data_IF_270274051353
#
_entry.id   IF_270274051353
#
_cell.length_a   1.000
_cell.length_b   1.000
_cell.length_c   1.000
_cell.angle_alpha   90.00
_cell.angle_beta   90.00
_cell.angle_gamma   90.00
#
_symmetry.space_group_name_H-M   'P 1'
#
loop_
_entity.id
_entity.type
_entity.pdbx_description
1 polymer ?
#
# COMPACT_ATOMS: atom_id res chain seq x y z
N UNK A 1 8.79 -25.35 -14.33
CA UNK A 1 8.00 -25.74 -13.36
C UNK A 1 7.69 -25.14 -12.27
N UNK A 2 6.87 -24.82 -12.33
CA UNK A 2 7.04 -23.80 -10.47
C UNK A 2 6.33 -24.73 -9.56
N UNK A 3 7.29 -24.37 -8.61
CA UNK A 3 6.85 -25.72 -7.37
C UNK A 3 5.37 -25.29 -6.51
N UNK A 4 4.65 -23.94 -6.79
CA UNK A 4 3.49 -23.61 -5.78
C UNK A 4 2.20 -23.00 -6.82
N UNK A 5 1.35 -23.81 -6.18
CA UNK A 5 0.01 -23.65 -7.31
C UNK A 5 -0.61 -22.09 -7.33
N UNK A 6 -0.05 -21.26 -6.09
CA UNK A 6 -0.72 -19.87 -6.27
C UNK A 6 0.48 -19.02 -7.07
N UNK A 7 1.14 -19.04 -8.10
CA UNK A 7 2.06 -18.10 -8.50
C UNK A 7 0.99 -17.54 -9.56
N UNK A 8 0.16 -17.89 -10.26
CA UNK A 8 -0.70 -17.71 -11.15
C UNK A 8 -1.94 -17.52 -11.11
N UNK A 9 -2.73 -16.59 -11.60
CA UNK A 9 -4.35 -17.16 -11.35
C UNK A 9 -4.99 -16.41 -12.68
N UNK A 10 -5.90 -17.11 -13.59
CA UNK A 10 -6.17 -17.05 -14.82
C UNK A 10 -5.35 -15.79 -16.00
N UNK A 11 -3.96 -16.21 -15.52
CA UNK A 11 -3.10 -15.94 -16.66
C UNK A 11 -2.20 -14.56 -16.37
N UNK A 12 -2.83 -13.94 -14.82
CA UNK A 12 -2.06 -12.63 -14.32
C UNK A 12 -1.25 -13.40 -12.63
N UNK A 13 -0.15 -13.03 -12.86
CA UNK A 13 1.14 -13.18 -11.99
C UNK A 13 0.17 -12.97 -10.03
N UNK A 14 0.19 -13.19 -9.31
CA UNK A 14 -0.60 -13.44 -8.02
C UNK A 14 0.08 -13.12 -7.17
N UNK A 15 1.26 -13.56 -7.00
CA UNK A 15 2.17 -14.04 -5.65
C UNK A 15 2.20 -12.48 -4.59
N UNK A 16 2.34 -11.22 -5.29
CA UNK A 16 2.76 -10.19 -4.78
C UNK A 16 1.79 -9.69 -4.15
N UNK A 17 0.42 -10.17 -4.76
CA UNK A 17 -1.12 -8.89 -3.72
C UNK A 17 -0.91 -8.69 -2.78
N UNK A 18 -0.51 -10.00 -1.94
CA UNK A 18 -0.66 -10.04 0.12
C UNK A 18 0.35 -8.89 0.43
N UNK A 19 1.78 -8.57 -0.22
CA UNK A 19 2.79 -7.50 -0.21
C UNK A 19 2.15 -6.01 -0.70
N UNK A 20 0.82 -5.86 -1.51
CA UNK A 20 0.17 -4.62 -1.23
C UNK A 20 -1.10 -4.66 -0.31
N UNK A 21 -1.70 -5.92 0.28
CA UNK A 21 -2.49 -5.94 0.89
C UNK A 21 -1.94 -5.43 2.13
N UNK A 22 -0.83 -5.88 2.74
CA UNK A 22 -0.26 -5.25 4.19
C UNK A 22 -0.20 -4.13 4.10
N UNK A 23 0.45 -3.31 2.82
CA UNK A 23 0.93 -1.99 2.87
C UNK A 23 -0.77 -1.03 3.52
N UNK A 24 -1.59 -1.44 2.47
CA UNK A 24 -2.98 -0.57 2.56
C UNK A 24 -3.30 -1.02 4.01
N UNK A 25 -3.14 -2.28 4.24
CA UNK A 25 -3.42 -2.48 6.08
C UNK A 25 -3.01 -1.70 7.08
N UNK A 26 -1.13 -1.28 6.77
CA UNK A 26 -0.70 -0.55 7.18
C UNK A 26 -1.33 0.94 7.32
N UNK A 27 -1.49 1.46 6.03
CA UNK A 27 -2.00 2.44 5.85
C UNK A 27 -3.56 2.63 6.57
N UNK A 28 -4.42 1.98 6.11
CA UNK A 28 -5.46 1.82 6.82
C UNK A 28 -5.59 2.04 8.46
N UNK A 29 -4.76 1.44 9.42
CA UNK A 29 -4.57 1.16 10.75
C UNK A 29 -3.74 2.58 11.52
N UNK A 30 -2.90 3.25 10.42
CA UNK A 30 -2.59 4.33 10.47
C UNK A 30 -3.98 5.52 10.66
N UNK A 31 -4.54 5.27 9.43
CA UNK A 31 -6.01 6.22 9.36
C UNK A 31 -7.04 6.13 10.56
N UNK A 32 -7.18 4.89 11.07
CA UNK A 32 -8.15 4.44 12.20
C UNK A 32 -7.22 5.47 13.62
N UNK A 33 -5.96 5.19 13.49
CA UNK A 33 -5.56 5.68 15.08
C UNK A 33 -5.83 7.27 14.55
N UNK A 34 -5.47 7.95 13.35
CA UNK A 34 -5.69 9.29 13.12
C UNK A 34 -7.08 9.46 13.87
N UNK A 35 -8.03 9.07 13.19
CA UNK A 35 -9.39 9.20 13.60
C UNK A 35 -9.88 9.41 15.01
N UNK A 36 -9.40 8.27 15.81
CA UNK A 36 -9.52 8.13 17.37
C UNK A 36 -8.85 9.02 18.46
N UNK A 37 -9.21 10.20 18.77
CA UNK A 37 -8.92 11.03 19.23
C UNK A 37 -7.80 10.86 20.79
N UNK A 38 -8.03 9.66 21.29
CA UNK A 38 -7.34 9.00 22.31
C UNK A 38 -5.72 8.78 22.01
N UNK A 39 -6.08 8.10 21.06
CA UNK A 39 -4.52 7.23 20.03
C UNK A 39 -3.78 8.52 19.50
N UNK A 40 -4.82 9.20 19.00
CA UNK A 40 -4.16 10.36 18.31
C UNK A 40 -3.19 11.43 19.50
N UNK A 41 -4.00 11.93 20.66
CA UNK A 41 -3.16 12.14 21.36
C UNK A 41 -1.79 11.68 22.16
N UNK A 42 -1.72 10.16 21.90
CA UNK A 42 -0.36 9.76 21.79
C UNK A 42 0.24 9.56 20.66
N UNK A 43 0.10 10.16 19.62
CA UNK A 43 1.01 10.20 18.49
C UNK A 43 1.86 11.39 18.64
N UNK A 44 3.20 11.19 18.80
CA UNK A 44 4.33 12.18 19.06
C UNK A 44 4.88 13.23 17.85
N UNK A 45 4.10 12.40 16.71
CA UNK A 45 5.01 13.37 15.65
C UNK A 45 4.57 13.47 14.34
N UNK A 46 3.41 14.46 13.82
CA UNK A 46 3.16 14.66 12.00
C UNK A 46 4.33 13.88 11.36
N UNK A 47 5.51 14.11 11.76
CA UNK A 47 6.56 13.47 10.91
C UNK A 47 6.62 12.26 10.63
N UNK A 48 6.11 11.70 11.65
CA UNK A 48 6.43 10.26 11.48
C UNK A 48 4.82 10.07 10.84
N UNK A 49 3.57 10.75 10.59
CA UNK A 49 3.13 10.62 9.74
C UNK A 49 2.89 10.60 8.42
N UNK A 50 3.65 11.98 8.15
CA UNK A 50 4.05 12.21 6.72
C UNK A 50 5.42 11.39 6.20
N UNK A 51 5.87 10.81 7.16
CA UNK A 51 7.56 9.83 7.04
C UNK A 51 7.11 8.76 6.28
N UNK A 52 6.16 7.67 7.08
CA UNK A 52 5.65 6.73 7.06
C UNK A 52 4.86 6.71 5.71
N UNK A 53 3.65 7.68 5.04
CA UNK A 53 3.60 7.76 4.28
C UNK A 53 4.19 7.70 2.56
N UNK A 54 5.11 8.99 3.05
CA UNK A 54 5.73 8.66 1.71
C UNK A 54 6.31 7.40 1.25
N UNK A 55 7.41 6.91 2.73
CA UNK A 55 7.81 5.38 2.64
C UNK A 55 6.72 4.39 2.24
N UNK A 56 5.62 4.72 2.31
CA UNK A 56 4.74 3.42 2.04
C UNK A 56 4.41 3.48 0.50
N UNK A 57 4.19 5.10 -0.08
CA UNK A 57 3.94 5.31 -1.62
C UNK A 57 5.18 4.57 -2.47
N UNK A 58 6.60 5.14 -1.74
CA UNK A 58 7.72 4.74 -2.49
C UNK A 58 8.10 3.68 -2.90
N UNK A 59 7.56 2.44 -1.72
CA UNK A 59 7.66 1.29 -1.43
C UNK A 59 6.60 0.43 -2.12
N UNK A 60 5.57 0.65 -2.70
CA UNK A 60 4.31 0.14 -3.31
C UNK A 60 4.48 0.58 -4.60
N UNK A 61 4.87 1.74 -4.95
CA UNK A 61 5.38 2.47 -6.51
C UNK A 61 6.57 1.54 -6.84
N UNK A 62 7.47 1.11 -6.15
CA UNK A 62 8.42 0.17 -6.83
C UNK A 62 8.05 -0.84 -7.00
N UNK A 63 7.10 -1.36 -6.09
CA UNK A 63 6.44 -2.92 -6.22
C UNK A 63 5.89 -2.80 -7.29
N UNK A 64 4.78 -2.34 -7.40
CA UNK A 64 4.19 -2.32 -8.81
C UNK A 64 5.09 -2.41 -9.99
N UNK A 65 6.41 -1.15 -10.19
CA UNK A 65 7.19 -1.40 -11.12
C UNK A 65 7.80 -2.97 -11.64
N UNK A 66 8.71 -3.12 -10.37
CA UNK A 66 9.08 -4.82 -10.41
C UNK A 66 8.29 -5.51 -10.78
N UNK A 67 6.57 -5.85 -10.16
CA UNK A 67 5.46 -6.43 -10.32
C UNK A 67 5.53 -6.57 -12.41
N UNK A 68 5.23 -5.13 -12.86
CA UNK A 68 5.54 -5.07 -14.42
C UNK A 68 6.30 -5.90 -15.09
N UNK A 69 7.89 -5.75 -14.93
CA UNK A 69 8.90 -6.41 -15.03
C UNK A 69 8.67 -7.94 -15.14
N UNK A 70 8.44 -8.12 -13.73
CA UNK A 70 8.18 -9.41 -14.10
C UNK A 70 6.87 -10.23 -14.65
N UNK A 71 6.04 -9.59 -14.21
CA UNK A 71 5.03 -9.64 -15.35
C UNK A 71 5.34 -10.16 -17.10
N UNK A 72 5.95 -9.37 -17.68
CA UNK A 72 6.43 -9.15 -19.08
C UNK A 72 7.65 -10.15 -18.93
N UNK A 73 8.38 -10.54 -18.15
CA UNK A 73 9.16 -11.07 -18.64
C UNK A 73 8.93 -12.72 -18.59
N UNK A 74 7.90 -12.84 -17.54
CA UNK A 74 6.77 -14.05 -17.43
C UNK A 74 6.09 -14.37 -18.57
N UNK A 75 5.61 -13.47 -19.82
CA UNK A 75 4.83 -13.47 -20.77
C UNK A 75 3.08 -13.79 -19.89
N UNK A 76 2.90 -13.14 -18.72
CA UNK A 76 1.85 -13.15 -18.18
C UNK A 76 1.18 -11.44 -18.64
N UNK A 77 -0.30 -11.47 -17.92
CA UNK A 77 -0.87 -10.69 -17.86
C UNK A 77 -0.79 -9.66 -16.71
N UNK A 78 -1.15 -8.01 -16.55
CA UNK A 78 -0.92 -7.08 -15.68
C UNK A 78 -1.71 -7.53 -15.17
N UNK A 79 -2.03 -7.38 -13.69
CA UNK A 79 -2.85 -7.61 -12.68
C UNK A 79 -3.22 -6.38 -12.29
N UNK A 80 -4.44 -5.90 -13.06
CA UNK A 80 -5.28 -4.75 -12.56
C UNK A 80 -6.12 -4.72 -10.93
N UNK A 81 -6.13 -5.91 -10.16
CA UNK A 81 -6.22 -5.49 -8.67
C UNK A 81 -4.86 -5.53 -8.23
N UNK A 82 -3.45 -5.83 -8.29
CA UNK A 82 -2.52 -5.16 -7.60
C UNK A 82 -2.78 -3.44 -7.91
N UNK A 83 -2.83 -2.99 -9.08
CA UNK A 83 -2.69 -2.35 -9.95
C UNK A 83 -3.82 -0.99 -8.84
N UNK A 84 -4.68 -1.40 -8.95
CA UNK A 84 -6.43 -1.13 -7.92
C UNK A 84 -5.85 -0.44 -6.58
N UNK A 85 -5.05 -1.65 -5.70
CA UNK A 85 -4.87 -1.70 -4.03
C UNK A 85 -3.58 -0.74 -4.21
N UNK A 86 -2.82 -0.67 -5.35
CA UNK A 86 -1.52 0.50 -4.88
C UNK A 86 -2.51 2.29 -5.12
N UNK A 87 -3.86 2.18 -5.80
CA UNK A 87 -4.33 3.32 -5.81
C UNK A 87 -4.77 4.06 -4.50
N UNK A 88 -5.30 2.39 -3.87
CA UNK A 88 -5.64 2.84 -2.92
C UNK A 88 -5.42 2.90 -1.79
N UNK A 89 -3.85 2.24 -1.66
CA UNK A 89 -2.93 2.89 -0.81
C UNK A 89 -2.63 4.38 -0.90
N UNK A 90 -2.07 4.82 -2.02
CA UNK A 90 -1.87 5.88 -2.49
C UNK A 90 -2.91 7.20 -1.93
N UNK A 91 -4.01 6.81 -2.10
CA UNK A 91 -5.12 7.32 -1.47
C UNK A 91 -4.63 7.41 0.06
N UNK A 92 -5.02 6.80 0.98
CA UNK A 92 -4.50 6.78 2.06
C UNK A 92 -3.44 7.37 2.68
N UNK A 93 -2.29 7.11 1.99
CA UNK A 93 -1.01 8.29 2.45
C UNK A 93 -1.31 9.75 2.52
N UNK A 94 -2.19 9.86 1.24
CA UNK A 94 -2.10 11.37 0.91
C UNK A 94 -3.24 12.07 2.29
N UNK A 95 -4.44 10.98 2.17
CA UNK A 95 -5.34 11.72 3.49
C UNK A 95 -4.72 11.13 4.73
N UNK A 96 -4.45 10.22 5.56
CA UNK A 96 -3.88 10.70 6.66
C UNK A 96 -2.89 11.53 7.01
N UNK A 97 -1.96 11.97 6.56
CA UNK A 97 -1.49 13.38 6.67
C UNK A 97 -2.13 15.19 6.80
N UNK A 98 -3.06 14.63 5.69
CA UNK A 98 -4.28 15.68 5.79
C UNK A 98 -4.95 16.00 6.93
N UNK A 99 -5.94 14.80 7.28
CA UNK A 99 -6.77 14.68 8.07
C UNK A 99 -5.59 14.45 9.95
N UNK A 100 -4.31 13.80 9.74
CA UNK A 100 -3.86 14.68 10.67
C UNK A 100 -3.52 16.17 11.00
N UNK A 101 -3.09 17.08 9.87
CA UNK A 101 -2.74 18.44 10.26
C UNK A 101 -4.13 19.36 10.14
N UNK A 102 -5.32 18.89 9.62
CA UNK A 102 -6.87 19.36 9.51
C UNK A 102 -7.19 19.27 10.78
N UNK A 103 -7.03 18.30 11.70
CA UNK A 103 -7.63 18.18 12.68
C UNK A 103 -6.76 18.88 13.75
N UNK A 104 -5.53 19.17 13.78
CA UNK A 104 -4.50 19.58 14.47
C UNK A 104 -4.79 21.02 15.33
N UNK A 105 -5.02 21.87 13.85
CA UNK A 105 -5.73 23.35 14.19
C UNK A 105 -7.26 22.94 15.13
#
# INVERSE_FOLDING_TARGET
MYTHYSFVTAGAFTLLRPIFVTLVMASLLMFLIIILPKLRRKMTGGLAVVGLSLVSVIVSGQLLYYYGVITDELGLRGDLIATSIFFVNLIFCIVNPIIFYTRRK
#
